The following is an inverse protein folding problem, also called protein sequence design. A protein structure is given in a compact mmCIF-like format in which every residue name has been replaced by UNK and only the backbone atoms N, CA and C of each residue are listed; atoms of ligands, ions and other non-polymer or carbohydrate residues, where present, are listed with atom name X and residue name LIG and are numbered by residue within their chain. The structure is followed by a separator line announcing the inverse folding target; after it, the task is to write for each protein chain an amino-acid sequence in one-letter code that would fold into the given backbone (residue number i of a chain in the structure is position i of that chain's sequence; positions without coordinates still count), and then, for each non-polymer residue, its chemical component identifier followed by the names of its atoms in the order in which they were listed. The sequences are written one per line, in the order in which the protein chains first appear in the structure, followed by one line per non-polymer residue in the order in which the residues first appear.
data_IF_789610008581
#
_entry.id   IF_789610008581
#
_cell.length_a   1.000
_cell.length_b   1.000
_cell.length_c   1.000
_cell.angle_alpha   90.00
_cell.angle_beta   90.00
_cell.angle_gamma   90.00
#
_symmetry.space_group_name_H-M   'P 1'
#
loop_
_entity.id
_entity.type
_entity.pdbx_description
1 polymer ?
#
# COMPACT_ATOMS: atom_id res chain seq x y z
N UNK A 1 -9.85 2.60 -12.39
CA UNK A 1 -8.70 2.85 -11.54
C UNK A 1 -7.95 1.98 -11.76
N UNK A 2 -6.25 2.15 -11.64
CA UNK A 2 -5.75 0.98 -11.76
C UNK A 2 -5.05 0.26 -10.72
N UNK A 3 -4.52 -0.75 -10.18
CA UNK A 3 -4.77 -1.23 -8.80
C UNK A 3 -3.65 -0.47 -8.43
N UNK A 4 -2.31 0.06 -8.79
CA UNK A 4 -1.28 0.22 -8.09
C UNK A 4 -1.24 1.52 -6.65
N UNK A 5 -2.46 2.34 -6.56
CA UNK A 5 -2.90 3.06 -5.53
C UNK A 5 -3.82 2.00 -4.47
N UNK A 6 -4.35 0.87 -4.13
CA UNK A 6 -4.34 -0.21 -3.75
C UNK A 6 -3.14 -1.07 -3.31
N UNK A 7 -2.04 -1.96 -4.42
CA UNK A 7 -1.33 -2.15 -4.07
C UNK A 7 -0.22 -1.12 -3.25
N UNK A 8 -0.22 0.21 -3.54
CA UNK A 8 0.46 1.09 -2.69
C UNK A 8 0.12 0.82 -1.01
N UNK A 9 -1.44 0.87 -0.67
CA UNK A 9 -2.22 0.82 0.82
C UNK A 9 -1.46 -0.85 0.78
N UNK A 10 -1.75 -1.72 0.39
CA UNK A 10 -1.72 -3.21 0.87
C UNK A 10 0.18 -3.34 1.29
N UNK A 11 0.94 -2.73 0.44
CA UNK A 11 2.49 -2.69 1.01
C UNK A 11 3.06 -1.75 1.93
N UNK A 12 2.36 -0.88 2.44
CA UNK A 12 2.17 0.23 3.63
C UNK A 12 1.98 -0.69 4.86
N UNK A 13 0.90 -1.70 4.84
CA UNK A 13 0.18 -2.26 6.06
C UNK A 13 0.97 -3.70 6.18
N UNK A 14 1.42 -4.20 4.91
CA UNK A 14 2.73 -5.20 5.43
C UNK A 14 3.88 -4.89 5.97
N UNK A 15 4.15 -3.73 5.68
CA UNK A 15 5.06 -3.16 6.02
C UNK A 15 4.91 -2.70 7.25
N UNK A 16 3.85 -2.33 7.69
CA UNK A 16 3.66 -2.26 9.60
C UNK A 16 3.67 -3.16 10.55
N UNK A 17 2.98 -4.44 9.68
CA UNK A 17 3.09 -6.00 10.33
C UNK A 17 4.35 -5.95 10.74
N UNK A 18 5.29 -5.72 9.44
CA UNK A 18 6.94 -6.54 8.71
C UNK A 18 7.33 -5.35 10.45
N UNK A 19 6.83 -4.49 10.65
CA UNK A 19 7.97 -3.65 11.88
C UNK A 19 7.40 -4.07 12.99
N UNK A 20 6.31 -5.04 13.23
CA UNK A 20 6.00 -5.52 14.68
C UNK A 20 4.65 -4.80 14.87
N UNK A 21 3.78 -4.09 14.46
CA UNK A 21 3.03 -3.18 14.38
C UNK A 21 1.56 -4.37 14.86
N UNK A 22 0.86 -3.96 16.23
CA UNK A 22 0.03 -4.71 16.53
C UNK A 22 -0.85 -4.26 17.51
N UNK A 23 -2.26 -4.88 17.61
CA UNK A 23 -3.24 -4.13 18.68
C UNK A 23 -3.40 -2.69 18.92
N UNK A 24 -3.45 -2.11 17.07
CA UNK A 24 -3.29 -0.91 16.80
C UNK A 24 -4.21 -0.40 15.95
N UNK A 25 -4.60 0.99 16.00
CA UNK A 25 -5.03 1.65 14.72
C UNK A 25 -3.83 2.32 13.59
N UNK A 26 -4.22 1.22 12.63
CA UNK A 26 -3.21 1.83 11.31
C UNK A 26 -3.67 3.08 10.45
N UNK A 27 -3.65 4.19 10.71
CA UNK A 27 -3.84 5.18 10.27
C UNK A 27 -3.06 5.46 8.94
N UNK A 28 -3.93 5.32 7.59
CA UNK A 28 -3.25 5.40 6.01
C UNK A 28 -3.95 6.67 5.64
N UNK A 29 -3.28 7.31 5.29
CA UNK A 29 -3.08 8.88 4.74
C UNK A 29 -2.77 8.28 2.93
N UNK A 30 -4.49 8.76 1.99
CA UNK A 30 -4.09 8.71 0.65
C UNK A 30 -4.76 9.40 -0.16
N UNK A 31 -4.30 10.14 -1.39
CA UNK A 31 -4.87 11.41 -2.23
C UNK A 31 -6.07 10.60 -3.61
N UNK A 32 -6.31 9.55 -3.58
CA UNK A 32 -7.01 8.77 -4.31
C UNK A 32 -7.97 7.87 -3.24
N UNK A 33 -9.12 9.03 -3.81
CA UNK A 33 -10.53 9.06 -3.43
C UNK A 33 -11.13 7.69 -3.64
N UNK A 34 -10.93 7.38 -4.96
CA UNK A 34 -11.45 5.75 -5.52
C UNK A 34 -11.31 4.44 -4.69
N UNK A 35 -9.95 4.30 -4.05
CA UNK A 35 -9.18 3.47 -3.13
C UNK A 35 -10.01 3.73 -2.00
N UNK A 36 -9.66 5.01 -1.27
CA UNK A 36 -10.85 5.00 -0.20
C UNK A 36 -11.83 4.93 -0.09
N UNK A 37 -12.77 5.59 -1.10
CA UNK A 37 -14.03 4.96 -0.92
C UNK A 37 -14.79 3.53 -0.80
N UNK A 38 -13.44 2.94 -1.97
CA UNK A 38 -13.70 1.56 -1.94
C UNK A 38 -13.48 0.86 -0.99
N UNK A 39 -12.72 1.06 0.04
CA UNK A 39 -12.02 0.52 1.29
C UNK A 39 -13.13 0.96 2.70
N UNK A 40 -13.86 1.65 2.73
CA UNK A 40 -14.81 2.63 3.26
C UNK A 40 -16.08 1.54 2.69
N UNK A 41 -16.10 1.36 1.61
CA UNK A 41 -17.20 0.38 1.41
C UNK A 41 -17.35 -1.39 1.42
N UNK A 42 -16.26 -1.33 1.62
CA UNK A 42 -15.52 -2.92 1.55
C UNK A 42 -15.48 -3.51 0.40
N UNK A 43 -15.70 -2.93 -1.08
CA UNK A 43 -15.65 -3.34 -2.40
C UNK A 43 -15.14 -2.11 -3.41
N UNK A 44 -14.35 -2.63 -4.44
CA UNK A 44 -14.46 -1.48 -5.74
C UNK A 44 -14.69 -2.28 -6.88
N UNK A 45 -14.76 -1.59 -7.99
CA UNK A 45 -15.46 -1.96 -9.59
C UNK A 45 -14.28 -2.80 -10.02
N UNK A 46 -13.43 -2.58 -9.35
CA UNK A 46 -12.07 -3.72 -9.91
C UNK A 46 -11.49 -4.51 -9.23
N UNK A 47 -11.42 -5.84 -9.71
CA UNK A 47 -11.30 -7.23 -8.98
C UNK A 47 -10.04 -7.22 -8.30
N UNK A 48 -9.14 -6.87 -8.59
CA UNK A 48 -7.52 -6.61 -7.98
C UNK A 48 -7.59 -5.98 -7.09
N UNK A 49 -8.19 -4.35 -7.14
CA UNK A 49 -8.58 -3.86 -5.74
C UNK A 49 -9.16 -4.60 -4.98
N UNK A 50 -10.13 -5.39 -5.28
CA UNK A 50 -11.04 -6.22 -4.13
C UNK A 50 -10.12 -7.22 -3.45
N UNK A 51 -8.92 -7.93 -4.35
CA UNK A 51 -7.86 -8.83 -3.97
C UNK A 51 -7.10 -8.49 -2.84
N UNK A 52 -7.03 -6.70 -3.50
CA UNK A 52 -6.08 -6.52 -2.47
C UNK A 52 -6.56 -6.67 -1.13
N UNK A 53 -8.09 -5.63 -1.06
CA UNK A 53 -8.52 -5.43 0.35
C UNK A 53 -8.79 -6.79 1.03
N UNK A 54 -8.73 -7.70 0.84
CA UNK A 54 -9.43 -9.24 0.73
C UNK A 54 -8.40 -9.39 1.64
N UNK A 55 -7.05 -9.66 1.03
CA UNK A 55 -5.67 -10.40 1.56
C UNK A 55 -4.80 -9.16 2.94
N UNK A 56 -5.21 -7.27 2.40
CA UNK A 56 -5.52 -6.55 3.74
C UNK A 56 -6.10 -7.05 4.76
N UNK A 57 -7.25 -7.31 4.91
CA UNK A 57 -8.28 -8.02 5.95
C UNK A 57 -7.83 -9.12 6.37
N UNK A 58 -7.63 -9.89 5.97
CA UNK A 58 -6.91 -11.61 5.94
C UNK A 58 -5.66 -11.32 6.99
N UNK A 59 -4.62 -10.51 6.65
CA UNK A 59 -3.87 -10.09 7.48
C UNK A 59 -3.57 -9.53 9.14
N UNK A 60 -4.70 -8.49 8.65
CA UNK A 60 -4.76 -7.63 9.89
C UNK A 60 -5.52 -7.90 10.59
N UNK A 61 -6.56 -8.85 10.69
CA UNK A 61 -6.86 -9.70 11.25
C UNK A 61 -7.02 -10.34 12.91
N UNK A 62 -5.60 -11.10 12.20
CA UNK A 62 -5.08 -11.55 13.13
C UNK A 62 -4.15 -10.88 14.09
N UNK A 63 -3.91 -9.96 13.86
CA UNK A 63 -2.65 -9.40 14.76
C UNK A 63 -3.75 -7.56 15.30
N UNK A 64 -4.92 -8.00 15.26
CA UNK A 64 -5.91 -7.23 16.12
C UNK A 64 -5.47 -5.59 15.38
N UNK A 65 -5.19 -5.19 14.31
CA UNK A 65 -4.81 -4.19 13.35
C UNK A 65 -6.33 -3.40 12.96
N UNK A 66 -6.68 -2.48 13.05
CA UNK A 66 -7.96 -1.47 12.16
C UNK A 66 -6.98 -0.63 11.68
N UNK A 67 -7.65 -0.63 10.58
CA UNK A 67 -7.24 0.36 9.57
C UNK A 67 -7.70 1.45 9.01
N UNK A 68 -7.27 2.51 9.07
CA UNK A 68 -8.30 3.71 9.29
C UNK A 68 -7.65 4.33 8.36
N UNK A 69 -8.46 4.25 7.37
CA UNK A 69 -8.10 5.06 6.12
C UNK A 69 -8.85 6.40 5.45
N UNK A 70 -7.44 7.41 5.59
CA UNK A 70 -8.28 8.82 5.41
C UNK A 70 -7.59 9.76 4.56
N UNK A 71 -8.18 10.61 3.61
CA UNK A 71 -7.67 11.20 2.41
C UNK A 71 -7.03 12.65 3.14
N UNK A 72 -5.96 12.66 2.55
CA UNK A 72 -5.24 13.61 2.32
C UNK A 72 -5.27 14.15 1.02
N UNK A 73 -4.25 15.84 0.59
CA UNK A 73 -4.37 16.55 -0.12
C UNK A 73 -3.36 16.06 -1.13
N UNK A 74 -2.99 15.60 -2.45
CA UNK A 74 -1.82 15.77 -3.29
C UNK A 74 -0.25 16.06 -2.53
N UNK A 75 -0.96 17.48 -3.09
CA UNK A 75 0.97 18.59 -2.12
C UNK A 75 0.97 18.32 -1.05
N UNK A 76 0.07 17.75 0.00
CA UNK A 76 1.06 17.42 1.46
C UNK A 76 0.97 16.19 1.12
N UNK A 77 0.82 15.09 0.18
CA UNK A 77 1.54 13.69 0.41
C UNK A 77 2.70 13.45 -0.06
N UNK A 78 3.30 12.77 1.24
CA UNK A 78 4.69 12.58 1.17
C UNK A 78 5.35 11.79 0.15
N UNK A 79 4.22 10.69 -0.26
CA UNK A 79 4.37 9.49 -1.08
C UNK A 79 4.29 9.76 -2.29
N UNK A 80 3.62 11.31 -2.51
CA UNK A 80 4.71 11.38 -4.16
C UNK A 80 5.25 12.02 -4.68
N UNK A 81 5.99 12.20 -3.49
CA UNK A 81 7.89 12.57 -4.26
C UNK A 81 8.02 11.26 -4.12
N UNK A 82 8.15 10.41 -3.48
CA UNK A 82 8.89 9.02 -3.62
C UNK A 82 8.13 8.42 -4.70
N UNK A 83 7.03 8.22 -5.09
CA UNK A 83 6.99 7.34 -5.94
C UNK A 83 7.24 7.60 -7.47
N UNK A 84 7.59 8.92 -7.58
CA UNK A 84 8.29 10.33 -9.07
C UNK A 84 9.54 9.73 -8.84
N UNK A 85 10.30 8.79 -7.80
CA UNK A 85 11.61 8.41 -7.64
C UNK A 85 12.58 9.66 -6.61
N UNK A 86 12.02 10.37 -6.67
CA UNK A 86 12.51 11.46 -5.63
C UNK A 86 12.52 11.05 -4.24
N UNK A 87 13.29 10.33 -3.56
CA UNK A 87 13.87 9.27 -2.02
C UNK A 87 14.84 10.43 -1.54
N UNK A 88 14.85 11.67 -1.96
CA UNK A 88 16.10 12.71 -0.91
C UNK A 88 15.13 12.83 0.55
N UNK A 89 15.75 12.17 1.40
CA UNK A 89 15.63 12.70 2.73
C UNK A 89 14.58 11.30 2.92
N UNK A 90 14.46 10.56 2.05
CA UNK A 90 14.21 9.33 3.13
C UNK A 90 15.10 8.35 3.30
N UNK A 91 14.81 7.70 4.42
CA UNK A 91 15.29 6.26 4.77
C UNK A 91 14.62 5.05 4.18
N UNK A 92 15.42 4.09 3.60
CA UNK A 92 15.22 2.83 2.29
C UNK A 92 14.42 2.34 3.43
N UNK A 93 13.57 1.81 2.56
CA UNK A 93 12.23 0.49 3.51
C UNK A 93 12.71 -0.37 3.60
N UNK A 94 12.75 -0.96 5.58
CA UNK A 94 14.11 -1.95 6.41
C UNK A 94 13.25 -2.91 5.83
N UNK A 95 12.82 -3.36 4.74
CA UNK A 95 12.01 -5.32 4.26
C UNK A 95 12.17 -4.87 2.73
N UNK A 96 12.60 -5.93 2.39
CA UNK A 96 12.55 -6.75 0.76
C UNK A 96 11.05 -6.97 -0.12
N UNK A 97 9.90 -5.71 -0.12
CA UNK A 97 8.95 -5.88 -0.78
C UNK A 97 9.41 -6.70 -1.41
N UNK A 98 8.36 -7.91 -1.73
CA UNK A 98 8.63 -8.78 -2.67
C UNK A 98 8.29 -8.58 -3.76
N UNK A 99 9.24 -8.57 -4.97
CA UNK A 99 8.96 -7.59 -6.43
C UNK A 99 7.84 -8.56 -6.76
N UNK A 100 6.74 -7.65 -7.59
CA UNK A 100 5.40 -8.19 -7.75
C UNK A 100 5.60 -8.76 -8.92
N UNK A 101 6.63 -8.59 -9.79
CA UNK A 101 7.26 -9.57 -10.75
C UNK A 101 8.21 -10.52 -10.22
N UNK A 102 7.96 -11.56 -9.95
CA UNK A 102 8.64 -12.71 -10.30
C UNK A 102 10.21 -12.31 -11.31
N UNK A 103 11.12 -11.74 -11.37
CA UNK A 103 12.16 -11.75 -11.98
C UNK A 103 12.11 -12.81 -12.54
N UNK A 104 11.56 -13.04 -14.01
CA UNK A 104 11.84 -14.38 -15.04
C UNK A 104 13.34 -14.26 -14.90
N UNK A 105 14.30 -15.07 -14.24
CA UNK A 105 15.66 -15.15 -14.16
C UNK A 105 16.03 -15.20 -15.53
N UNK A 106 16.78 -14.17 -15.90
CA UNK A 106 17.08 -13.91 -17.23
C UNK A 106 16.76 -12.33 -17.98
N UNK A 107 16.21 -11.46 -17.79
CA UNK A 107 15.71 -10.67 -18.65
C UNK A 107 15.81 -9.06 -17.81
N UNK A 108 16.93 -8.51 -17.57
CA UNK A 108 17.40 -6.99 -17.37
C UNK A 108 17.11 -6.29 -17.87
N UNK A 109 16.35 -5.22 -18.30
CA UNK A 109 16.08 -4.71 -19.84
C UNK A 109 18.06 -4.10 -19.14
N UNK A 110 19.00 -3.46 -20.21
CA UNK A 110 20.03 -2.82 -20.52
C UNK A 110 19.80 -1.58 -20.50
N UNK A 111 20.55 -0.73 -19.41
CA UNK A 111 20.37 0.82 -19.40
C UNK A 111 20.90 1.37 -20.72
#
# INVERSE_FOLDING_TARGET
MGPAEAWAMEALVNAAILLGESDCVLRILGDNQGVLHGWMKGRSASGEVNDCFSRMFSRVASLSIEISATYVDTKSNPADRVSRGDVSGYLPFPFQLQDPWPYIAGVLPRA
#
